data_IF_026472607596
#
_entry.id   IF_026472607596
#
_cell.length_a   1.000
_cell.length_b   1.000
_cell.length_c   1.000
_cell.angle_alpha   90.00
_cell.angle_beta   90.00
_cell.angle_gamma   90.00
#
_symmetry.space_group_name_H-M   'P 1'
#
loop_
_entity.id
_entity.type
_entity.pdbx_description
1 polymer ?
#
# COMPACT_ATOMS: atom_id res chain seq x y z
N UNK A 1 -3.34 0.00 -6.93
CA UNK A 1 -2.43 1.11 -6.57
C UNK A 1 -2.30 2.34 -6.65
N UNK A 2 -3.35 2.98 -7.62
CA UNK A 2 -3.41 4.54 -7.71
C UNK A 2 -3.96 4.91 -6.91
N UNK A 3 -4.46 4.13 -5.77
CA UNK A 3 -5.25 4.96 -4.48
C UNK A 3 -3.90 5.18 -3.35
N UNK A 4 -3.44 3.87 -3.19
CA UNK A 4 -2.04 4.19 -2.10
C UNK A 4 -1.40 5.74 -2.84
N UNK A 5 -0.94 5.53 -3.67
CA UNK A 5 -0.11 5.88 -4.90
C UNK A 5 -0.42 7.63 -4.34
N UNK A 6 -1.90 8.61 -4.68
CA UNK A 6 -2.74 9.34 -3.94
C UNK A 6 -2.44 9.81 -2.82
N UNK A 7 -2.86 8.69 -1.30
CA UNK A 7 -2.97 9.38 -0.61
C UNK A 7 -1.17 9.55 0.08
N UNK A 8 -0.07 8.54 -0.25
CA UNK A 8 1.52 9.11 -0.55
C UNK A 8 1.64 10.18 -1.02
N UNK A 9 1.10 10.32 -2.23
CA UNK A 9 1.10 12.10 -2.71
C UNK A 9 0.66 13.10 -1.85
N UNK A 10 -0.32 12.77 -1.38
CA UNK A 10 -0.85 14.30 -0.79
C UNK A 10 -0.76 14.31 0.86
N UNK A 11 0.19 13.20 1.37
CA UNK A 11 0.62 13.01 2.48
C UNK A 11 1.67 13.98 2.66
N UNK A 12 2.73 13.59 1.27
CA UNK A 12 3.94 14.52 0.82
C UNK A 12 3.41 16.08 0.57
N UNK A 13 2.41 16.39 -0.35
CA UNK A 13 2.07 17.89 -0.61
C UNK A 13 1.68 18.39 1.32
N UNK A 14 0.80 17.76 1.57
CA UNK A 14 0.64 18.23 3.06
C UNK A 14 1.92 18.23 4.39
N UNK A 15 3.02 17.77 4.54
CA UNK A 15 4.41 17.92 4.54
C UNK A 15 5.00 18.71 4.11
N UNK A 16 5.41 19.34 2.80
CA UNK A 16 5.48 20.36 2.07
C UNK A 16 5.08 21.85 2.46
N UNK A 17 3.78 21.71 2.48
CA UNK A 17 2.77 23.04 3.10
C UNK A 17 2.90 23.18 4.36
N UNK A 18 3.65 22.47 5.07
CA UNK A 18 3.83 22.23 6.30
C UNK A 18 2.19 22.44 7.62
N UNK A 19 0.46 21.85 7.06
CA UNK A 19 -0.41 21.55 6.91
C UNK A 19 -0.56 20.44 7.90
N UNK A 20 -0.60 20.44 9.12
CA UNK A 20 -0.62 19.16 10.04
C UNK A 20 -1.64 18.58 9.87
N UNK A 21 -3.22 19.06 9.77
CA UNK A 21 -4.11 18.76 10.29
C UNK A 21 -4.22 17.44 8.81
N UNK A 22 -3.94 18.11 7.77
CA UNK A 22 -3.62 17.36 6.15
C UNK A 22 -2.90 15.98 6.20
N UNK A 23 -1.81 16.45 7.16
CA UNK A 23 -0.71 15.46 6.67
C UNK A 23 -1.95 14.29 7.74
N UNK A 24 -1.82 14.71 8.88
CA UNK A 24 -2.61 13.32 10.16
C UNK A 24 -3.88 12.69 9.36
N UNK A 25 -4.63 13.17 8.27
CA UNK A 25 -5.67 13.33 7.91
C UNK A 25 -5.37 12.04 6.60
N UNK A 26 -4.23 12.23 5.99
CA UNK A 26 -4.22 11.56 4.87
C UNK A 26 -3.30 10.35 5.43
N UNK A 27 -2.61 10.72 6.59
CA UNK A 27 -1.97 9.39 6.95
C UNK A 27 -2.78 7.99 7.85
N UNK A 28 -3.87 8.57 8.47
CA UNK A 28 -4.94 8.07 8.80
C UNK A 28 -5.76 7.22 7.89
N UNK A 29 -5.85 7.55 6.90
CA UNK A 29 -6.98 7.28 5.62
C UNK A 29 -6.09 6.20 4.91
N UNK A 30 -4.47 6.49 4.73
CA UNK A 30 -3.46 5.51 4.27
C UNK A 30 -3.31 4.30 5.15
N UNK A 31 -3.63 4.22 6.61
CA UNK A 31 -3.35 3.30 7.13
C UNK A 31 -4.81 2.49 7.10
N UNK A 32 -6.28 3.23 7.22
CA UNK A 32 -7.07 2.57 7.16
C UNK A 32 -7.09 1.50 5.34
N UNK A 33 -6.70 2.22 5.02
CA UNK A 33 -6.85 1.52 3.61
C UNK A 33 -5.97 0.35 3.46
N UNK A 34 -4.70 0.63 4.26
CA UNK A 34 -4.18 -0.91 3.97
C UNK A 34 -4.42 -2.04 4.96
N UNK A 35 -5.03 -1.51 6.13
CA UNK A 35 -5.82 -2.05 6.85
C UNK A 35 -6.95 -3.09 6.63
N UNK A 36 -7.73 -2.48 6.40
CA UNK A 36 -9.09 -3.17 6.13
C UNK A 36 -9.53 -3.02 4.55
N UNK A 37 -8.78 -2.87 3.38
CA UNK A 37 -8.87 -2.93 2.52
C UNK A 37 -7.90 -3.29 1.49
N UNK A 38 -6.72 -2.60 1.25
CA UNK A 38 -5.94 -3.72 0.46
C UNK A 38 -4.88 -4.92 1.13
N UNK A 39 -4.64 -4.30 2.64
CA UNK A 39 -3.78 -5.73 2.67
C UNK A 39 -4.75 -6.94 2.83
N UNK A 40 -5.86 -6.53 3.12
CA UNK A 40 -6.77 -7.98 3.36
C UNK A 40 -6.90 -8.76 2.17
N UNK A 41 -7.26 -8.47 0.89
CA UNK A 41 -7.15 -9.15 -0.22
C UNK A 41 -5.56 -9.60 -0.94
N UNK A 42 -4.51 -8.62 -0.81
CA UNK A 42 -3.52 -8.47 -1.44
C UNK A 42 -3.04 -9.90 -1.50
N UNK A 43 -2.82 -10.70 -0.34
CA UNK A 43 -2.60 -11.40 0.18
C UNK A 43 -2.46 -13.02 -0.84
N UNK A 44 -4.06 -13.17 -0.68
CA UNK A 44 -4.75 -14.22 -1.66
C UNK A 44 -4.64 -14.00 -3.02
N UNK A 45 -4.68 -12.09 -3.11
CA UNK A 45 -4.98 -12.12 -4.74
C UNK A 45 -3.15 -12.74 -5.27
N UNK A 46 -2.56 -12.06 -4.82
CA UNK A 46 -1.02 -12.33 -5.14
C UNK A 46 -0.71 -13.70 -5.31
N UNK A 47 -1.13 -14.69 -4.29
CA UNK A 47 -0.97 -16.02 -4.49
C UNK A 47 -1.30 -16.61 -5.62
N UNK A 48 -2.83 -16.17 -5.86
CA UNK A 48 -3.58 -16.95 -7.25
C UNK A 48 -2.51 -16.26 -8.70
N UNK A 49 -2.23 -15.42 -8.25
CA UNK A 49 -1.21 -14.93 -9.25
C UNK A 49 -0.17 -15.23 -9.54
N UNK A 50 0.95 -15.87 -8.36
CA UNK A 50 1.85 -16.59 -8.71
C UNK A 50 1.66 -18.51 -9.05
N UNK A 51 0.58 -18.37 -8.42
CA UNK A 51 0.16 -19.73 -8.83
C UNK A 51 -0.63 -20.18 -10.72
N UNK A 52 -1.24 -18.84 -10.96
CA UNK A 52 -2.23 -18.75 -12.42
C UNK A 52 -0.59 -18.67 -13.31
N UNK A 53 0.11 -17.60 -13.08
CA UNK A 53 1.01 -17.23 -13.95
C UNK A 53 1.34 -18.07 -15.26
N UNK A 54 1.72 -18.03 -16.12
CA UNK A 54 2.05 -18.80 -16.86
C UNK A 54 3.25 -17.54 -17.63
N UNK A 55 4.27 -16.70 -16.96
CA UNK A 55 5.22 -16.18 -17.51
C UNK A 55 6.11 -15.94 -15.77
N UNK A 56 7.70 -16.18 -15.62
CA UNK A 56 8.01 -15.77 -14.36
C UNK A 56 8.18 -14.16 -13.89
N UNK A 57 7.63 -13.44 -14.96
CA UNK A 57 7.44 -12.10 -14.86
C UNK A 57 6.74 -11.47 -13.78
N UNK A 58 5.18 -12.44 -14.11
CA UNK A 58 4.41 -12.09 -13.20
C UNK A 58 3.79 -12.89 -12.20
N UNK A 59 4.81 -13.56 -11.85
CA UNK A 59 5.44 -14.53 -10.67
C UNK A 59 5.87 -13.95 -9.68
N UNK A 60 7.17 -13.11 -10.47
CA UNK A 60 8.24 -11.65 -9.53
C UNK A 60 7.18 -10.49 -9.47
N UNK A 61 6.33 -10.31 -10.10
CA UNK A 61 5.85 -9.23 -9.84
C UNK A 61 4.78 -8.87 -8.99
N UNK A 62 3.77 -10.26 -8.84
CA UNK A 62 3.05 -10.98 -7.32
C UNK A 62 3.80 -10.86 -5.94
N UNK A 63 4.86 -11.72 -5.90
CA UNK A 63 5.77 -11.30 -4.82
C UNK A 63 6.37 -10.15 -4.85
N UNK A 64 6.97 -8.72 -5.32
CA UNK A 64 7.22 -8.05 -5.17
C UNK A 64 5.83 -6.78 -4.43
N UNK A 65 4.63 -7.09 -4.82
CA UNK A 65 3.86 -6.90 -4.54
C UNK A 65 3.44 -6.97 -3.46
N UNK A 66 2.89 -8.15 -2.85
CA UNK A 66 3.03 -8.66 -1.67
C UNK A 66 3.79 -8.33 -0.57
N UNK A 67 4.95 -8.25 -0.57
CA UNK A 67 6.26 -7.71 0.35
C UNK A 67 5.98 -6.24 0.19
N UNK A 68 5.98 -5.46 -0.84
CA UNK A 68 5.92 -4.29 -0.92
C UNK A 68 4.52 -3.66 0.25
N UNK A 69 3.27 -4.01 0.06
CA UNK A 69 2.29 -4.26 1.16
C UNK A 69 2.22 -4.25 2.34
N UNK A 70 2.64 -5.34 2.13
CA UNK A 70 2.78 -6.08 3.58
C UNK A 70 4.19 -4.86 4.68
N UNK A 71 4.84 -4.65 4.28
CA UNK A 71 5.88 -3.35 4.26
C UNK A 71 5.35 -2.68 4.62
N UNK A 72 4.80 -1.86 3.65
CA UNK A 72 3.82 -0.42 4.36
C UNK A 72 2.48 -0.24 5.43
N UNK A 73 1.66 -1.51 4.97
CA UNK A 73 1.52 -2.01 6.58
C UNK A 73 1.74 -2.11 8.08
N UNK A 74 3.02 -2.19 7.71
CA UNK A 74 3.96 -2.80 8.94
C UNK A 74 4.80 -1.20 9.39
N UNK A 75 5.15 -0.37 8.72
CA UNK A 75 5.29 0.58 9.17
C UNK A 75 4.53 1.88 9.99
N UNK A 76 3.15 1.58 9.47
CA UNK A 76 2.93 2.43 10.09
C UNK A 76 2.37 1.89 11.71
N UNK A 77 2.84 0.92 11.95
CA UNK A 77 2.56 -0.03 13.36
C UNK A 77 3.87 0.47 14.26
N UNK A 78 4.99 1.12 14.03
CA UNK A 78 6.24 1.53 14.26
C UNK A 78 5.87 3.27 14.80
N UNK A 79 5.55 3.92 14.01
CA UNK A 79 5.57 5.35 14.17
C UNK A 79 4.38 5.35 14.83
#
# INVERSE_FOLDING_TARGET
MEFLYLLIYRENEARRNDDPEALTAMAGLRKRFLDEHLGSWVGPFTAAVKAGAQSGFYRELAELTDRFVKMEASEDKAA
#
